data_IF_762602644676
#
_entry.id   IF_762602644676
#
_cell.length_a   1.000
_cell.length_b   1.000
_cell.length_c   1.000
_cell.angle_alpha   90.00
_cell.angle_beta   90.00
_cell.angle_gamma   90.00
#
_symmetry.space_group_name_H-M   'P 1'
#
loop_
_entity.id
_entity.type
_entity.pdbx_description
1 polymer ?
#
# COMPACT_ATOMS: atom_id res chain seq x y z
N UNK A 1 -25.74 -27.80 -19.89
CA UNK A 1 -26.79 -26.62 -19.37
C UNK A 1 -25.83 -25.25 -19.29
N UNK A 2 -26.98 -24.52 -20.29
CA UNK A 2 -27.07 -23.73 -20.58
C UNK A 2 -26.69 -22.42 -19.62
N UNK A 3 -25.19 -22.01 -19.74
CA UNK A 3 -24.66 -20.89 -18.76
C UNK A 3 -25.79 -19.57 -19.20
N UNK A 4 -26.53 -19.34 -17.84
CA UNK A 4 -27.42 -18.26 -18.62
C UNK A 4 -26.99 -17.02 -19.03
N UNK A 5 -27.43 -16.36 -20.07
CA UNK A 5 -26.78 -15.72 -20.94
C UNK A 5 -26.41 -14.92 -19.83
N UNK A 6 -27.23 -14.01 -18.57
CA UNK A 6 -26.42 -12.88 -17.88
C UNK A 6 -25.03 -13.70 -17.42
N UNK A 7 -25.09 -14.52 -17.05
CA UNK A 7 -23.52 -15.25 -16.80
C UNK A 7 -22.52 -14.98 -17.61
N UNK A 8 -22.60 -15.51 -19.12
CA UNK A 8 -21.89 -15.08 -19.91
C UNK A 8 -21.56 -13.49 -20.21
N UNK A 9 -22.78 -13.04 -20.19
CA UNK A 9 -22.47 -11.23 -20.00
C UNK A 9 -21.53 -10.78 -18.88
N UNK A 10 -21.64 -11.06 -18.14
CA UNK A 10 -21.15 -10.91 -16.71
C UNK A 10 -20.16 -11.40 -17.53
N UNK A 11 -19.03 -12.33 -17.00
CA UNK A 11 -17.89 -13.30 -17.88
C UNK A 11 -17.14 -12.19 -18.99
N UNK A 12 -18.09 -11.84 -19.92
CA UNK A 12 -17.39 -10.61 -21.00
C UNK A 12 -16.51 -9.38 -20.40
N UNK A 13 -17.70 -8.57 -19.71
CA UNK A 13 -17.86 -7.78 -18.98
C UNK A 13 -16.36 -7.50 -18.01
N UNK A 14 -16.19 -8.90 -17.38
CA UNK A 14 -15.14 -9.15 -16.32
C UNK A 14 -13.99 -9.18 -17.12
N UNK A 15 -14.06 -9.93 -18.36
CA UNK A 15 -12.71 -10.07 -18.69
C UNK A 15 -12.02 -8.82 -19.53
N UNK A 16 -13.21 -8.15 -20.03
CA UNK A 16 -12.91 -6.83 -20.74
C UNK A 16 -12.28 -5.49 -19.46
N UNK A 17 -12.76 -5.64 -18.15
CA UNK A 17 -12.32 -4.55 -17.67
C UNK A 17 -10.99 -5.19 -17.28
N UNK A 18 -10.48 -6.78 -17.09
CA UNK A 18 -9.55 -7.07 -16.54
C UNK A 18 -8.45 -7.06 -18.02
N UNK A 19 -8.49 -7.54 -19.07
CA UNK A 19 -7.71 -6.56 -19.89
C UNK A 19 -7.61 -4.97 -20.50
N UNK A 20 -8.53 -4.08 -19.74
CA UNK A 20 -8.04 -2.83 -19.57
C UNK A 20 -7.35 -2.14 -18.37
N UNK A 21 -7.10 -3.01 -16.99
CA UNK A 21 -6.34 -3.02 -16.38
C UNK A 21 -4.63 -3.30 -16.19
N UNK A 22 -4.59 -4.63 -17.09
CA UNK A 22 -3.80 -5.07 -17.89
C UNK A 22 -2.73 -4.36 -18.62
N UNK A 23 -3.58 -3.49 -19.63
CA UNK A 23 -2.82 -2.82 -20.44
C UNK A 23 -2.40 -1.12 -19.49
N UNK A 24 -2.92 -1.46 -18.83
CA UNK A 24 -2.72 0.00 -17.89
C UNK A 24 -1.30 0.01 -16.75
N UNK A 25 -1.44 -2.00 -16.69
CA UNK A 25 0.36 -2.38 -15.46
C UNK A 25 1.14 -1.22 -16.16
N UNK A 26 1.52 -1.20 -17.43
CA UNK A 26 2.90 -1.11 -17.05
C UNK A 26 3.20 0.36 -17.20
N UNK A 27 2.09 1.15 -17.19
CA UNK A 27 2.13 2.84 -17.04
C UNK A 27 1.86 3.35 -15.50
N UNK A 28 2.86 3.20 -14.86
CA UNK A 28 2.57 3.46 -13.46
C UNK A 28 2.38 5.04 -13.46
N UNK A 29 3.83 6.10 -14.06
CA UNK A 29 2.76 7.31 -13.47
C UNK A 29 1.70 7.78 -14.51
N UNK A 30 1.04 7.41 -15.32
CA UNK A 30 -0.22 7.72 -15.51
C UNK A 30 -1.00 7.14 -14.47
N UNK A 31 -1.02 6.14 -14.09
CA UNK A 31 -2.07 5.98 -13.39
C UNK A 31 -2.48 6.46 -11.95
N UNK A 32 -0.91 6.97 -11.47
CA UNK A 32 -0.84 7.38 -10.11
C UNK A 32 -1.32 8.99 -10.63
N UNK A 33 -1.25 9.60 -11.56
CA UNK A 33 -1.57 11.43 -12.06
C UNK A 33 -3.22 10.96 -12.08
N UNK A 34 -4.13 10.02 -12.28
CA UNK A 34 -5.08 9.92 -12.91
C UNK A 34 -5.69 9.98 -11.31
N UNK A 35 -5.28 8.69 -10.46
CA UNK A 35 -5.58 8.85 -8.59
C UNK A 35 -5.26 9.84 -8.35
N UNK A 36 -4.14 10.73 -8.55
CA UNK A 36 -4.46 12.13 -7.84
C UNK A 36 -5.60 13.51 -8.44
N UNK A 37 -5.32 13.16 -9.47
CA UNK A 37 -6.59 13.78 -10.33
C UNK A 37 -7.78 13.51 -9.56
N UNK A 38 -8.44 12.69 -9.48
CA UNK A 38 -9.88 11.91 -8.69
C UNK A 38 -9.55 12.25 -7.59
N UNK A 39 -8.24 11.87 -6.91
CA UNK A 39 -8.24 12.65 -4.98
C UNK A 39 -8.62 14.03 -5.25
N UNK A 40 -8.27 14.99 -6.46
CA UNK A 40 -8.05 16.73 -5.52
C UNK A 40 -9.57 16.78 -6.00
N UNK A 41 -10.38 16.16 -7.35
CA UNK A 41 -11.75 16.29 -7.65
C UNK A 41 -12.93 15.80 -6.75
N UNK A 42 -12.58 15.10 -5.96
CA UNK A 42 -13.20 14.21 -4.60
C UNK A 42 -13.25 15.71 -3.75
N UNK A 43 -12.26 15.88 -2.88
CA UNK A 43 -11.82 17.48 -2.35
C UNK A 43 -12.26 18.37 -2.43
N UNK A 44 -12.16 18.98 -3.40
CA UNK A 44 -12.62 20.08 -4.11
C UNK A 44 -14.78 20.01 -3.99
N UNK A 45 -15.12 18.26 -4.41
CA UNK A 45 -16.15 18.44 -3.97
C UNK A 45 -17.15 18.48 -3.15
N UNK A 46 -15.84 17.92 -1.90
CA UNK A 46 -16.50 18.12 -0.54
C UNK A 46 -16.33 19.30 -0.01
N UNK A 47 -15.16 19.92 -0.46
CA UNK A 47 -15.22 21.42 0.16
C UNK A 47 -16.19 22.59 -0.18
N UNK A 48 -16.93 22.17 -1.62
CA UNK A 48 -17.60 22.36 -2.25
C UNK A 48 -19.09 22.61 -1.21
N UNK A 49 -19.49 21.19 -1.42
CA UNK A 49 -20.70 20.87 -0.29
C UNK A 49 -20.77 21.34 0.93
N UNK A 50 -19.44 21.48 1.53
CA UNK A 50 -19.32 21.35 3.08
C UNK A 50 -19.69 20.55 3.84
N UNK A 51 -19.69 19.42 3.51
CA UNK A 51 -20.52 18.30 4.28
C UNK A 51 -19.47 16.47 3.56
N UNK A 52 -19.61 16.09 4.56
CA UNK A 52 -19.58 14.60 4.03
C UNK A 52 -18.33 14.10 5.51
N UNK A 53 -17.68 14.86 5.83
CA UNK A 53 -16.58 15.24 6.60
C UNK A 53 -16.26 13.49 6.89
N UNK A 54 -17.43 12.77 7.53
CA UNK A 54 -17.40 11.26 8.05
C UNK A 54 -16.55 10.49 6.99
N UNK A 55 -17.08 10.52 5.55
CA UNK A 55 -16.56 10.04 4.64
C UNK A 55 -14.97 10.56 4.28
N UNK A 56 -14.67 11.46 4.13
CA UNK A 56 -13.54 11.89 3.95
C UNK A 56 -12.51 11.48 4.77
N UNK A 57 -12.88 11.39 6.49
CA UNK A 57 -12.19 10.71 7.50
C UNK A 57 -11.87 9.37 7.18
N UNK A 58 -12.79 8.29 6.84
CA UNK A 58 -13.01 7.18 6.61
C UNK A 58 -12.17 6.64 5.43
N UNK A 59 -12.21 7.54 4.31
CA UNK A 59 -11.00 7.62 3.15
C UNK A 59 -9.81 7.75 3.47
N UNK A 60 -9.27 8.99 4.23
CA UNK A 60 -7.84 9.38 4.73
C UNK A 60 -7.63 8.10 5.39
N UNK A 61 -8.78 7.14 6.02
CA UNK A 61 -8.23 6.04 7.27
C UNK A 61 -7.96 5.06 6.37
N UNK A 62 -8.59 4.41 5.08
CA UNK A 62 -8.37 3.58 4.51
C UNK A 62 -7.00 3.87 3.56
N UNK A 63 -6.77 4.88 2.91
CA UNK A 63 -5.70 4.86 2.54
C UNK A 63 -4.20 5.53 3.34
N UNK A 64 -4.49 5.36 4.58
CA UNK A 64 -3.43 5.39 5.58
C UNK A 64 -2.92 3.54 5.69
N UNK A 65 -4.43 2.98 5.81
CA UNK A 65 -4.22 1.71 6.36
C UNK A 65 -3.57 0.95 4.92
N UNK A 66 -3.52 1.31 3.61
CA UNK A 66 -2.96 1.14 2.39
C UNK A 66 -2.03 1.25 2.29
N UNK A 67 -1.24 2.30 2.53
CA UNK A 67 -0.14 2.85 2.58
C UNK A 67 1.12 2.44 2.89
N UNK A 68 0.40 1.94 5.27
CA UNK A 68 1.20 1.51 6.08
C UNK A 68 1.49 -0.15 5.40
N UNK A 69 0.24 -1.03 4.61
CA UNK A 69 0.55 -2.49 4.20
C UNK A 69 1.61 -2.39 3.28
N UNK A 70 1.58 -1.75 2.38
CA UNK A 70 2.56 -1.07 1.26
C UNK A 70 4.31 -0.89 1.69
N UNK A 71 4.49 -0.25 3.04
CA UNK A 71 5.71 -0.22 3.65
C UNK A 71 5.81 -1.74 4.31
N UNK A 72 5.31 -1.75 4.36
CA UNK A 72 4.99 -3.33 5.58
C UNK A 72 6.28 -4.25 4.89
N UNK A 73 6.80 -4.91 5.15
CA UNK A 73 7.43 -6.74 4.24
C UNK A 73 5.96 -7.15 4.35
N UNK A 74 6.17 -8.68 3.69
CA UNK A 74 5.35 -9.58 3.80
C UNK A 74 5.66 -10.70 4.68
N UNK A 75 6.61 -10.36 5.34
CA UNK A 75 7.29 -11.67 5.89
C UNK A 75 7.94 -10.77 7.52
N UNK A 76 7.22 -10.64 8.65
CA UNK A 76 7.67 -9.56 10.07
C UNK A 76 9.10 -10.18 10.26
N UNK A 77 10.17 -9.45 10.02
CA UNK A 77 11.19 -9.62 10.89
C UNK A 77 11.56 -10.49 12.08
N UNK A 78 10.54 -9.93 12.65
CA UNK A 78 10.30 -9.88 14.19
C UNK A 78 9.61 -11.30 14.41
N UNK A 79 9.21 -11.81 13.38
CA UNK A 79 8.34 -13.45 14.05
C UNK A 79 10.12 -14.31 13.12
N UNK A 80 10.79 -13.59 12.79
CA UNK A 80 11.68 -14.85 12.21
C UNK A 80 12.81 -15.07 13.69
N UNK A 81 12.98 -13.97 13.72
CA UNK A 81 13.61 -14.11 15.43
C UNK A 81 13.11 -15.20 16.52
N UNK A 82 12.22 -14.93 16.41
CA UNK A 82 11.11 -16.14 17.22
C UNK A 82 11.18 -17.65 17.05
N UNK A 83 11.32 -17.95 15.34
CA UNK A 83 11.37 -19.41 14.98
C UNK A 83 12.89 -20.01 14.55
N UNK A 84 13.85 -19.08 14.95
CA UNK A 84 15.00 -19.32 14.46
C UNK A 84 15.82 -19.46 15.13
N UNK A 85 15.64 -20.54 16.08
CA UNK A 85 16.25 -21.30 17.52
C UNK A 85 17.05 -22.47 16.87
N UNK A 86 17.33 -22.85 15.65
CA UNK A 86 18.13 -23.94 14.72
C UNK A 86 19.75 -23.12 14.52
N UNK A 87 20.70 -24.28 14.54
CA UNK A 87 21.97 -23.36 14.37
C UNK A 87 21.84 -23.27 12.91
N UNK A 88 21.87 -22.28 12.75
CA UNK A 88 22.49 -21.31 11.46
C UNK A 88 24.10 -21.39 10.95
N UNK A 89 23.97 -21.86 9.58
CA UNK A 89 25.17 -22.38 8.72
C UNK A 89 25.80 -20.90 9.51
N UNK A 90 27.19 -20.70 9.24
CA UNK A 90 27.73 -19.18 9.38
C UNK A 90 28.14 -18.82 7.76
N UNK A 91 26.50 -17.93 7.51
CA UNK A 91 27.01 -17.29 6.08
C UNK A 91 27.72 -16.30 6.50
N UNK A 92 28.23 -15.47 5.53
CA UNK A 92 29.04 -14.40 5.39
C UNK A 92 28.09 -13.63 5.61
N UNK A 93 28.26 -12.48 6.91
CA UNK A 93 27.63 -11.33 7.08
C UNK A 93 27.30 -10.27 5.95
N UNK A 94 28.15 -10.71 5.00
CA UNK A 94 27.87 -9.94 3.77
C UNK A 94 26.74 -10.28 2.62
N UNK A 95 26.59 -11.61 3.24
CA UNK A 95 25.69 -12.54 1.86
C UNK A 95 24.27 -12.53 1.97
N UNK A 96 24.24 -11.81 3.44
CA UNK A 96 22.56 -11.98 3.14
C UNK A 96 21.60 -11.00 2.72
N UNK A 97 21.36 -11.40 1.46
CA UNK A 97 20.66 -11.13 0.99
C UNK A 97 19.25 -11.15 1.03
N UNK A 98 18.80 -10.25 2.06
CA UNK A 98 17.14 -10.35 2.86
C UNK A 98 16.75 -9.94 1.38
N UNK A 99 15.77 -10.10 0.01
CA UNK A 99 15.18 -9.83 -0.77
C UNK A 99 13.66 -9.22 0.52
N UNK A 100 13.80 -7.56 -0.07
CA UNK A 100 12.04 -6.91 0.51
C UNK A 100 10.80 -7.22 -0.13
N UNK A 101 10.47 -8.07 0.41
CA UNK A 101 8.94 -8.53 -0.48
C UNK A 101 8.13 -7.31 0.45
N UNK A 102 6.67 -6.77 -0.02
CA UNK A 102 6.10 -5.74 0.32
C UNK A 102 5.12 -6.60 0.39
N UNK A 103 4.09 -6.51 1.63
CA UNK A 103 3.43 -7.22 1.42
C UNK A 103 1.93 -7.22 0.84
N UNK A 104 1.88 -5.73 -0.08
CA UNK A 104 1.03 -5.34 -0.60
C UNK A 104 1.76 -4.91 -2.00
N UNK A 105 1.56 -5.30 -3.07
CA UNK A 105 2.32 -4.86 -4.50
C UNK A 105 1.32 -3.57 -4.84
N UNK A 106 2.55 -2.95 -5.42
CA UNK A 106 1.75 -1.47 -6.22
C UNK A 106 0.68 -1.91 -6.91
N UNK A 107 0.31 -2.20 -7.69
CA UNK A 107 -1.04 -2.62 -8.63
C UNK A 107 -2.04 -2.55 -7.47
N UNK A 108 -2.24 -3.90 -6.78
CA UNK A 108 -2.80 -3.87 -5.81
C UNK A 108 -3.41 -2.70 -4.87
N UNK A 109 -2.18 -1.66 -4.59
CA UNK A 109 -2.35 -0.58 -3.73
C UNK A 109 -3.26 0.79 -4.81
N UNK A 110 -2.59 0.99 -5.91
CA UNK A 110 -3.20 1.71 -6.61
C UNK A 110 -4.46 1.26 -6.59
N UNK A 111 -4.50 -0.02 -7.41
CA UNK A 111 -6.32 -0.33 -7.37
C UNK A 111 -6.86 -0.13 -6.43
N UNK A 112 -6.57 -0.27 -5.23
CA UNK A 112 -7.39 -0.53 -3.74
C UNK A 112 -7.72 1.28 -3.44
N UNK A 113 -6.44 2.03 -3.60
CA UNK A 113 -6.98 3.41 -3.48
C UNK A 113 -7.96 3.33 -4.15
N UNK A 114 -7.72 3.67 -5.90
CA UNK A 114 -8.75 4.32 -7.02
C UNK A 114 -10.35 3.82 -6.20
N UNK A 115 -10.07 2.55 -6.16
CA UNK A 115 -11.57 2.11 -5.63
C UNK A 115 -12.28 2.33 -4.57
N UNK A 116 -11.38 2.93 -3.30
CA UNK A 116 -11.75 3.56 -2.21
C UNK A 116 -12.38 4.99 -2.77
N UNK A 117 -11.30 5.79 -3.76
CA UNK A 117 -11.57 7.06 -4.03
C UNK A 117 -13.45 6.57 -4.57
N UNK A 118 -13.86 6.00 -5.51
CA UNK A 118 -14.88 5.81 -6.51
C UNK A 118 -15.52 5.44 -5.39
N UNK A 119 -15.75 4.63 -4.47
CA UNK A 119 -16.64 4.05 -3.61
C UNK A 119 -17.43 5.32 -2.72
N UNK A 120 -16.47 6.30 -2.03
CA UNK A 120 -16.21 7.71 -1.32
C UNK A 120 -17.22 8.70 -2.28
N UNK A 121 -16.60 8.96 -3.47
CA UNK A 121 -17.54 9.82 -4.13
C UNK A 121 -18.85 9.29 -4.34
N UNK A 122 -19.36 7.77 -4.38
CA UNK A 122 -20.05 7.62 -4.55
C UNK A 122 -21.50 7.73 -3.74
N UNK A 123 -21.11 7.74 -2.31
CA UNK A 123 -21.36 7.70 -1.33
C UNK A 123 -21.41 9.00 -0.66
N UNK A 124 -20.66 9.97 -1.46
CA UNK A 124 -21.17 11.56 -1.75
C UNK A 124 -22.43 11.91 -2.62
N UNK A 125 -22.80 11.42 -2.98
CA UNK A 125 -24.18 11.20 -4.16
C UNK A 125 -25.64 11.06 -3.16
N UNK A 126 -25.37 10.30 -1.87
CA UNK A 126 -26.42 10.14 -1.15
C UNK A 126 -26.28 11.33 0.68
N UNK A 127 -27.23 11.86 0.59
CA UNK A 127 -27.57 12.76 1.83
C UNK A 127 -27.09 11.79 3.18
N UNK A 128 -28.03 10.87 3.34
CA UNK A 128 -27.81 9.81 4.06
C UNK A 128 -26.65 9.90 4.62
N UNK A 129 -25.40 9.81 4.00
CA UNK A 129 -24.05 9.89 4.85
C UNK A 129 -23.60 11.46 5.47
N UNK A 130 -24.42 11.91 4.57
CA UNK A 130 -23.91 13.73 5.53
C UNK A 130 -23.98 13.84 6.95
N UNK A 131 -23.90 13.62 7.81
CA UNK A 131 -23.65 13.32 8.98
C UNK A 131 -22.79 14.62 9.42
N UNK A 132 -24.07 15.74 10.47
CA UNK A 132 -23.39 16.55 10.99
C UNK A 132 -22.28 16.38 11.97
N UNK A 133 -20.75 16.75 11.72
CA UNK A 133 -19.39 16.22 12.74
C UNK A 133 -18.97 17.22 12.66
N UNK A 134 -18.33 17.80 13.95
CA UNK A 134 -17.32 18.54 13.93
C UNK A 134 -15.94 18.45 13.35
N UNK A 135 -15.57 18.71 12.07
CA UNK A 135 -14.67 18.62 11.29
C UNK A 135 -13.07 18.83 11.93
N UNK A 136 -13.22 20.00 12.85
CA UNK A 136 -11.54 19.58 14.00
C UNK A 136 -11.06 19.24 14.77
N UNK A 137 -12.28 17.74 15.26
CA UNK A 137 -12.02 16.78 15.75
C UNK A 137 -11.37 15.73 14.82
N UNK A 138 -12.08 15.33 13.98
CA UNK A 138 -11.84 14.47 12.80
C UNK A 138 -10.12 14.65 12.30
N UNK A 139 -9.97 15.81 12.21
CA UNK A 139 -8.85 16.60 11.29
C UNK A 139 -7.51 15.97 12.39
N UNK A 140 -7.51 16.73 13.68
CA UNK A 140 -6.98 16.01 14.89
C UNK A 140 -6.38 14.73 15.25
N UNK A 141 -7.92 14.08 14.94
CA UNK A 141 -7.88 12.58 15.35
C UNK A 141 -7.19 11.42 14.25
N UNK A 142 -6.80 12.34 13.04
CA UNK A 142 -6.69 11.63 11.66
C UNK A 142 -4.30 12.41 11.93
N UNK A 143 -4.10 13.17 12.05
CA UNK A 143 -3.20 13.52 11.99
C UNK A 143 -2.54 12.82 13.49
N UNK A 144 -3.09 12.94 14.91
CA UNK A 144 -2.44 11.73 15.60
C UNK A 144 -2.42 10.78 15.52
N UNK A 145 -3.21 9.65 14.98
CA UNK A 145 -3.11 8.47 14.34
C UNK A 145 -2.31 7.97 13.23
N UNK A 146 -2.04 8.69 12.13
CA UNK A 146 -0.81 9.27 11.10
C UNK A 146 0.53 9.29 12.02
N UNK A 147 0.46 10.18 12.75
CA UNK A 147 1.93 10.52 13.39
C UNK A 147 2.37 9.26 14.47
N UNK A 148 1.44 8.80 14.84
CA UNK A 148 1.94 7.95 16.14
C UNK A 148 2.20 6.58 14.64
N UNK A 149 1.46 6.43 14.08
CA UNK A 149 1.54 5.20 13.30
C UNK A 149 2.66 5.09 12.43
N UNK A 150 2.46 6.17 11.68
CA UNK A 150 4.33 6.46 10.78
C UNK A 150 5.46 6.54 11.84
N UNK A 151 5.09 6.88 13.30
CA UNK A 151 6.33 6.95 13.95
C UNK A 151 6.46 5.59 14.69
N UNK A 152 5.79 4.64 14.57
CA UNK A 152 5.83 3.36 14.46
C UNK A 152 6.67 2.30 13.89
N UNK A 153 5.67 2.71 12.52
CA UNK A 153 6.69 2.15 11.42
C UNK A 153 7.95 2.60 10.99
N UNK A 154 8.34 4.13 11.07
CA UNK A 154 9.74 4.30 10.96
C UNK A 154 10.62 3.35 11.46
N UNK A 155 10.16 3.45 13.02
CA UNK A 155 10.70 3.19 14.06
C UNK A 155 11.19 1.07 13.69
N UNK A 156 10.51 0.72 13.32
CA UNK A 156 10.22 -0.88 13.40
C UNK A 156 11.28 -1.09 11.65
N UNK A 157 10.94 0.04 10.85
CA UNK A 157 11.96 -0.04 9.80
C UNK A 157 13.72 0.06 10.28
N UNK A 158 13.71 1.53 11.24
CA UNK A 158 15.15 1.60 11.60
C UNK A 158 15.71 0.11 12.59
N UNK A 159 15.02 -0.59 13.45
CA UNK A 159 15.59 -1.52 13.71
C UNK A 159 15.78 -2.56 13.41
N UNK A 160 14.73 -2.99 12.20
CA UNK A 160 15.13 -4.69 11.12
C UNK A 160 15.91 -3.73 9.73
N UNK A 161 16.56 -2.64 9.55
CA UNK A 161 17.07 -2.35 9.05
C UNK A 161 16.66 -2.31 7.52
N UNK A 162 15.49 -2.25 7.15
CA UNK A 162 15.03 -2.21 5.75
C UNK A 162 14.27 -1.18 5.38
N UNK A 163 14.27 -0.81 4.12
CA UNK A 163 14.02 0.28 3.36
C UNK A 163 13.07 0.24 2.00
N UNK A 164 11.26 0.51 2.11
CA UNK A 164 10.58 0.16 1.16
C UNK A 164 11.15 0.12 -0.18
N UNK A 165 11.93 1.68 -0.64
CA UNK A 165 12.24 1.93 -1.86
C UNK A 165 13.73 1.41 -2.30
N UNK A 166 14.69 0.84 -1.13
CA UNK A 166 15.79 -0.16 -1.14
C UNK A 166 15.02 -1.41 -1.05
N UNK A 167 14.36 -1.94 -2.87
CA UNK A 167 14.33 -3.21 -2.41
C UNK A 167 15.68 -4.04 -3.32
N UNK A 168 16.25 -4.65 -2.30
CA UNK A 168 17.33 -5.71 -2.22
C UNK A 168 18.21 -5.93 -3.06
N UNK A 169 18.56 -4.58 -4.05
CA UNK A 169 20.06 -4.69 -4.45
C UNK A 169 21.04 -4.93 -4.01
N UNK A 170 21.39 -6.06 -4.03
CA UNK A 170 22.76 -6.29 -3.87
C UNK A 170 24.06 -5.56 -3.97
N UNK A 171 24.55 -4.57 -2.69
CA UNK A 171 25.42 -3.35 -3.51
C UNK A 171 26.95 -4.26 -3.14
N UNK A 172 26.82 -4.39 -4.83
CA UNK A 172 28.29 -5.19 -4.98
C UNK A 172 29.66 -4.21 -5.01
N UNK A 173 30.23 -4.02 -3.82
CA UNK A 173 31.25 -2.97 -3.48
C UNK A 173 32.34 -3.79 -3.69
N UNK A 174 32.62 -3.33 -5.17
CA UNK A 174 34.03 -4.55 -5.67
C UNK A 174 35.50 -4.46 -5.11
N UNK A 175 35.26 -4.00 -3.97
CA UNK A 175 36.84 -3.95 -3.09
C UNK A 175 36.61 -5.09 -2.16
N UNK A 176 35.61 -5.55 -1.83
CA UNK A 176 35.52 -6.36 -0.63
C UNK A 176 35.38 -7.79 -0.63
N UNK A 177 35.95 -8.63 -2.03
CA UNK A 177 35.60 -10.02 -2.62
C UNK A 177 37.25 -10.34 -2.83
N UNK A 178 37.91 -9.52 -1.63
CA UNK A 178 39.23 -10.40 -2.10
C UNK A 178 39.25 -12.08 -0.98
N UNK A 179 39.02 -12.60 -1.58
CA UNK A 179 38.81 -14.04 -1.09
C UNK A 179 39.46 -14.60 -0.16
N UNK A 180 39.90 -13.91 1.03
CA UNK A 180 40.48 -14.62 2.02
C UNK A 180 39.61 -15.50 2.87
N UNK A 181 39.70 -16.90 2.20
CA UNK A 181 39.35 -17.86 3.02
C UNK A 181 40.23 -17.82 4.32
N UNK A 182 39.56 -17.74 5.30
CA UNK A 182 39.75 -18.15 6.69
C UNK A 182 39.63 -19.41 6.64
N UNK A 183 41.49 -19.71 6.50
CA UNK A 183 41.80 -21.33 7.36
C UNK A 183 41.59 -20.92 8.97
N UNK A 184 40.62 -21.32 9.18
CA UNK A 184 41.35 -21.87 10.79
C UNK A 184 42.52 -22.93 11.17
#
# INVERSE_FOLDING_TARGET
>A
PQKSRIVRTFQLISQKYQYLLDCWTPYTLQRWTVTVVLLCLYLIRVFYLKGFYIITYALGICHLSLFIAFLSPKIDPAAKEDYDDGPELPTTVNQEFRPFIRRLPEFKFWYSATRAIFIAAFCTCFDFFNIPVFWPILLLYFVLLFTVTMKKQIKHMMKYRYLPWTTGKAIYRGKEDTGKIVTT
#
